data_IF_983106328466
#
_entry.id   IF_983106328466
#
_cell.length_a   1.000
_cell.length_b   1.000
_cell.length_c   1.000
_cell.angle_alpha   90.00
_cell.angle_beta   90.00
_cell.angle_gamma   90.00
#
_symmetry.space_group_name_H-M   'P 1'
#
loop_
_entity.id
_entity.type
_entity.pdbx_description
1 polymer ?
#
# COMPACT_ATOMS: atom_id res chain seq x y z
N UNK A 1 -12.52 -11.09 35.22
CA UNK A 1 -11.26 -11.68 34.18
C UNK A 1 -10.78 -10.74 33.15
N UNK A 2 -9.88 -10.28 33.46
CA UNK A 2 -9.09 -9.76 32.27
C UNK A 2 -8.55 -10.52 31.18
N UNK A 3 -9.32 -10.60 30.19
CA UNK A 3 -8.91 -10.99 28.98
C UNK A 3 -7.63 -10.47 28.49
N UNK A 4 -6.67 -11.39 28.36
CA UNK A 4 -4.66 -11.08 28.04
C UNK A 4 -4.81 -10.54 26.40
N UNK A 5 -3.93 -9.88 26.57
CA UNK A 5 -3.77 -9.09 25.06
C UNK A 5 -3.55 -9.77 23.96
N UNK A 6 -3.47 -11.33 23.98
CA UNK A 6 -3.08 -11.57 23.20
C UNK A 6 -4.85 -12.93 22.31
N UNK A 7 -5.70 -12.19 23.16
CA UNK A 7 -7.16 -13.10 23.06
C UNK A 7 -7.93 -11.88 21.98
N UNK A 8 -7.80 -10.46 20.95
CA UNK A 8 -7.90 -9.79 20.80
C UNK A 8 -7.97 -9.86 19.68
N UNK A 9 -9.21 -9.29 18.47
CA UNK A 9 -10.00 -9.35 17.19
C UNK A 9 -8.74 -8.91 16.30
N UNK A 10 -8.46 -9.02 15.19
CA UNK A 10 -7.28 -8.25 14.43
C UNK A 10 -6.52 -7.73 15.04
N UNK A 11 -5.28 -8.57 15.96
CA UNK A 11 -4.21 -7.53 16.09
C UNK A 11 -3.56 -6.91 16.07
N UNK A 12 -3.15 -7.36 14.23
CA UNK A 12 -2.48 -6.85 13.58
C UNK A 12 -2.32 -5.66 12.96
N UNK A 13 -3.55 -5.65 12.94
CA UNK A 13 -4.38 -3.84 12.85
C UNK A 13 -3.83 -2.75 13.58
N UNK A 14 -3.67 -3.20 14.98
CA UNK A 14 -3.35 -2.44 15.68
C UNK A 14 -1.90 -2.34 16.39
N UNK A 15 -1.42 -4.03 16.93
CA UNK A 15 0.20 -3.99 17.19
C UNK A 15 0.94 -3.19 17.32
N UNK A 16 1.37 -3.27 15.96
CA UNK A 16 2.27 -2.67 15.39
C UNK A 16 2.18 -0.95 15.45
N UNK A 17 1.47 -0.39 15.01
CA UNK A 17 0.76 0.93 15.24
C UNK A 17 0.74 1.56 16.34
N UNK A 18 0.72 0.40 17.78
CA UNK A 18 0.82 0.88 18.69
C UNK A 18 2.17 1.35 19.22
N UNK A 19 3.10 -0.49 18.90
CA UNK A 19 4.46 -0.11 19.37
C UNK A 19 5.02 1.26 19.07
N UNK A 20 4.85 1.21 17.23
CA UNK A 20 5.71 2.73 16.74
C UNK A 20 5.38 3.92 17.43
N UNK A 21 4.36 4.10 18.73
CA UNK A 21 4.32 5.11 19.39
C UNK A 21 4.52 4.78 21.31
N UNK A 22 5.18 4.19 21.15
CA UNK A 22 5.49 4.00 22.74
C UNK A 22 7.00 4.65 23.05
N UNK A 23 7.26 5.03 23.97
CA UNK A 23 8.53 6.10 24.34
C UNK A 23 9.62 5.00 24.66
N UNK A 24 10.74 5.32 24.38
CA UNK A 24 11.77 4.30 24.34
C UNK A 24 11.89 3.29 23.70
N UNK A 25 10.83 3.26 22.03
CA UNK A 25 11.11 1.87 21.13
C UNK A 25 11.80 2.75 20.50
N UNK A 26 13.04 2.25 19.84
CA UNK A 26 13.87 2.47 18.41
C UNK A 26 12.66 3.39 17.23
N UNK A 27 12.92 4.81 16.72
CA UNK A 27 12.46 5.14 15.39
C UNK A 27 11.11 5.08 15.57
N UNK A 28 10.61 5.36 17.27
CA UNK A 28 8.87 5.33 17.27
C UNK A 28 8.92 6.90 17.21
N UNK A 29 7.82 7.40 17.04
CA UNK A 29 6.93 8.91 16.92
C UNK A 29 6.57 9.00 18.04
N UNK A 30 6.14 10.34 18.82
CA UNK A 30 5.65 11.15 19.64
C UNK A 30 4.37 10.31 19.82
N UNK A 31 3.25 10.00 21.03
CA UNK A 31 1.95 9.53 20.66
C UNK A 31 1.12 10.78 20.66
N UNK A 32 1.25 11.96 20.16
CA UNK A 32 0.80 12.85 19.87
C UNK A 32 -0.03 13.25 18.42
N UNK A 33 -1.59 13.23 17.92
CA UNK A 33 -2.18 12.77 16.58
C UNK A 33 -1.26 13.47 15.65
N UNK A 34 -0.68 14.85 15.73
CA UNK A 34 0.23 15.61 14.58
C UNK A 34 1.36 14.68 14.11
N UNK A 35 1.72 13.14 14.83
CA UNK A 35 2.56 12.68 13.95
C UNK A 35 1.90 11.10 13.30
N UNK A 36 0.64 11.30 13.40
CA UNK A 36 -0.53 10.38 13.04
C UNK A 36 -0.19 9.92 11.35
N UNK A 37 0.10 8.73 10.64
CA UNK A 37 -0.06 8.21 9.66
C UNK A 37 -1.05 7.68 8.93
N UNK A 38 -1.06 8.01 7.77
CA UNK A 38 -2.24 7.22 7.16
C UNK A 38 -1.71 6.32 6.45
N UNK A 39 -2.42 5.37 6.08
CA UNK A 39 -2.13 4.05 4.86
C UNK A 39 -1.35 5.09 3.63
N UNK A 40 -1.89 6.26 3.28
CA UNK A 40 -1.60 7.15 2.29
C UNK A 40 -0.17 7.88 2.37
N UNK A 41 0.10 7.79 3.64
CA UNK A 41 1.27 8.58 4.08
C UNK A 41 2.45 7.86 4.45
N UNK A 42 2.24 6.82 4.90
CA UNK A 42 3.18 5.95 5.07
C UNK A 42 3.17 5.23 3.53
N UNK A 43 5.00 4.46 3.93
CA UNK A 43 5.52 3.95 2.64
C UNK A 43 5.29 2.68 2.58
N UNK A 44 4.74 1.86 3.45
CA UNK A 44 4.76 0.36 3.89
C UNK A 44 4.00 -0.04 2.29
N UNK A 45 2.74 0.41 2.40
CA UNK A 45 1.92 -0.45 1.42
C UNK A 45 0.61 0.25 0.81
N UNK A 46 0.55 0.06 -0.39
CA UNK A 46 -0.34 0.81 -1.15
C UNK A 46 -1.59 0.08 -1.07
N UNK A 47 -3.05 0.38 -0.60
CA UNK A 47 -3.80 -0.60 -1.36
C UNK A 47 -5.01 0.45 -1.09
N UNK A 48 -6.01 0.58 -2.30
CA UNK A 48 -7.27 0.85 -3.05
C UNK A 48 -8.48 -0.20 -2.05
N UNK A 49 -9.10 0.45 -1.53
CA UNK A 49 -10.23 0.37 -1.01
C UNK A 49 -11.71 1.13 -1.91
N UNK A 50 -12.69 0.11 -2.09
CA UNK A 50 -13.94 -0.14 -2.76
C UNK A 50 -14.30 1.87 -2.65
N UNK A 51 -14.58 1.64 -1.57
CA UNK A 51 -15.29 3.02 -0.77
C UNK A 51 -14.42 4.70 -0.83
N UNK A 52 -13.26 4.27 -1.27
CA UNK A 52 -12.46 5.39 -1.30
C UNK A 52 -11.60 5.55 -2.87
N UNK A 53 -12.65 4.81 -3.63
CA UNK A 53 -12.27 5.10 -5.50
C UNK A 53 -13.44 6.35 -5.73
N UNK A 54 -12.88 7.14 -6.58
CA UNK A 54 -13.62 7.79 -7.65
C UNK A 54 -12.97 8.13 -8.81
N UNK A 55 -14.03 8.95 -9.51
CA UNK A 55 -13.57 9.96 -10.52
C UNK A 55 -12.71 10.87 -10.45
N UNK A 56 -11.63 11.07 -11.95
CA UNK A 56 -10.77 12.46 -11.54
C UNK A 56 -11.36 13.42 -11.40
N UNK A 57 -10.95 14.15 -9.96
CA UNK A 57 -11.76 15.12 -9.90
C UNK A 57 -12.86 15.39 -8.62
N UNK A 58 -12.86 13.73 -8.27
CA UNK A 58 -13.56 14.05 -7.02
C UNK A 58 -13.49 14.51 -5.77
N UNK A 59 -13.97 15.52 -4.87
CA UNK A 59 -13.74 15.65 -3.91
C UNK A 59 -13.16 14.59 -2.93
N UNK A 60 -14.18 13.51 -2.71
CA UNK A 60 -13.98 13.00 -1.81
C UNK A 60 -13.80 11.21 -2.42
N UNK A 61 -13.32 10.94 -3.23
CA UNK A 61 -12.04 10.17 -3.63
C UNK A 61 -10.30 10.46 -3.28
N UNK A 62 -9.90 9.34 -2.60
CA UNK A 62 -8.65 9.22 -2.16
C UNK A 62 -7.83 9.05 -3.27
N UNK A 63 -8.47 8.37 -4.26
CA UNK A 63 -7.26 7.46 -5.61
C UNK A 63 -8.58 7.00 -6.67
N UNK A 64 -7.78 6.88 -7.94
CA UNK A 64 -8.91 7.18 -8.92
C UNK A 64 -9.33 5.23 -8.79
N UNK A 65 -10.71 5.08 -9.45
CA UNK A 65 -11.70 3.81 -9.69
C UNK A 65 -10.31 2.60 -9.99
N UNK A 66 -10.41 1.53 -9.49
CA UNK A 66 -9.94 0.46 -9.99
C UNK A 66 -10.24 -0.22 -11.05
N UNK A 67 -9.07 -0.73 -11.93
CA UNK A 67 -9.66 -1.04 -13.38
C UNK A 67 -9.50 -2.50 -13.69
N UNK A 68 -9.24 -3.16 -12.44
CA UNK A 68 -9.51 -4.65 -12.17
C UNK A 68 -10.43 -4.94 -11.66
N UNK A 69 -10.47 -5.89 -10.37
CA UNK A 69 -11.84 -6.20 -10.15
C UNK A 69 -11.56 -6.01 -8.18
N UNK A 70 -12.72 -5.71 -7.25
CA UNK A 70 -13.06 -5.74 -6.01
C UNK A 70 -12.98 -7.47 -5.28
N UNK A 71 -12.31 -7.57 -4.15
CA UNK A 71 -12.13 -8.85 -3.10
C UNK A 71 -12.47 -8.72 -1.99
N UNK A 72 -13.16 -8.56 -1.37
CA UNK A 72 -13.58 -8.28 0.40
C UNK A 72 -13.29 -6.60 0.13
N UNK A 73 -13.67 -5.79 -0.73
CA UNK A 73 -13.57 -4.25 -1.00
C UNK A 73 -12.22 -3.67 -1.14
N UNK A 74 -11.28 -4.52 -1.18
CA UNK A 74 -10.24 -4.08 -1.63
C UNK A 74 -9.85 -4.49 -3.35
N UNK A 75 -9.35 -3.44 -3.95
CA UNK A 75 -9.11 -3.57 -5.20
C UNK A 75 -7.87 -4.45 -5.74
N UNK A 76 -7.87 -5.46 -6.55
CA UNK A 76 -7.27 -6.33 -7.55
C UNK A 76 -6.92 -5.40 -8.28
N UNK A 77 -5.63 -5.24 -8.38
CA UNK A 77 -4.84 -3.97 -9.85
C UNK A 77 -4.54 -4.84 -10.88
N UNK A 78 -5.34 -3.82 -11.94
CA UNK A 78 -5.60 -4.54 -13.25
C UNK A 78 -4.29 -3.58 -14.06
N UNK A 79 -4.36 -4.05 -15.21
CA UNK A 79 -2.97 -2.95 -16.04
C UNK A 79 -3.24 -1.74 -16.28
N UNK A 80 -4.45 -1.54 -16.77
CA UNK A 80 -5.31 -0.05 -16.42
C UNK A 80 -4.12 0.40 -14.96
N UNK A 81 -4.34 0.16 -13.71
CA UNK A 81 -3.78 0.71 -12.94
C UNK A 81 -2.29 1.08 -12.57
N UNK A 82 -1.20 0.35 -13.49
CA UNK A 82 -0.15 0.48 -13.36
C UNK A 82 0.41 1.76 -13.61
N UNK A 83 -0.02 2.77 -14.29
CA UNK A 83 0.30 3.89 -14.46
C UNK A 83 0.33 4.78 -13.43
N UNK A 84 -1.02 4.98 -12.84
CA UNK A 84 -1.19 5.14 -11.07
C UNK A 84 -0.32 4.65 -10.34
N UNK A 85 -0.02 3.72 -10.20
CA UNK A 85 0.69 3.04 -8.93
C UNK A 85 1.96 3.29 -9.01
N UNK A 86 2.68 3.57 -10.40
CA UNK A 86 4.19 3.98 -10.14
C UNK A 86 4.53 5.02 -10.09
N UNK A 87 3.33 6.06 -9.86
CA UNK A 87 3.73 7.66 -9.38
C UNK A 87 3.65 7.71 -7.66
N UNK A 88 3.28 6.45 -7.20
CA UNK A 88 3.05 6.52 -5.63
C UNK A 88 4.64 6.63 -4.94
N UNK A 89 4.36 6.77 -4.24
CA UNK A 89 5.80 6.74 -3.02
C UNK A 89 5.76 5.32 -2.26
N UNK A 90 5.08 4.43 -1.99
CA UNK A 90 4.93 3.04 -1.70
C UNK A 90 6.13 2.31 -1.64
N UNK A 91 6.52 1.07 -1.34
CA UNK A 91 7.26 0.20 -1.40
C UNK A 91 6.74 -1.00 -2.13
N UNK A 92 5.39 -1.08 -1.51
CA UNK A 92 4.86 -2.20 -2.17
C UNK A 92 3.22 -1.59 -2.84
N UNK A 93 2.34 -2.77 -3.58
CA UNK A 93 1.06 -2.36 -3.63
C UNK A 93 0.24 -3.98 -3.42
N UNK A 94 -0.36 -3.81 -2.80
CA UNK A 94 -1.56 -5.00 -2.37
C UNK A 94 -3.13 -4.41 -2.94
N UNK A 95 -3.61 -5.39 -3.99
CA UNK A 95 -2.89 -6.97 -4.13
C UNK A 95 -3.19 -7.31 -5.68
N UNK A 96 -2.38 -7.91 -5.40
CA UNK A 96 -2.54 -9.21 -7.47
C UNK A 96 -2.79 -10.07 -7.17
N UNK A 97 -3.75 -10.39 -8.72
CA UNK A 97 -3.84 -12.07 -8.83
C UNK A 97 -3.76 -12.54 -10.07
N UNK A 98 -2.48 -13.33 -10.23
CA UNK A 98 -2.59 -13.75 -11.80
C UNK A 98 -3.64 -14.87 -12.43
N UNK A 99 -4.06 -15.03 -11.48
CA UNK A 99 -5.93 -15.67 -12.24
C UNK A 99 -7.17 -14.59 -12.87
N UNK A 100 -6.76 -13.49 -12.22
CA UNK A 100 -7.49 -12.93 -12.81
C UNK A 100 -6.79 -11.28 -13.79
N UNK A 101 -5.70 -11.17 -13.73
CA UNK A 101 -5.12 -10.22 -14.66
C UNK A 101 -3.72 -10.35 -14.58
N UNK A 102 -2.96 -11.89 -15.14
CA UNK A 102 -1.84 -12.05 -15.10
C UNK A 102 -0.67 -10.96 -15.74
N UNK A 103 -1.64 -10.07 -16.94
CA UNK A 103 -0.76 -8.83 -17.63
C UNK A 103 -0.40 -8.23 -16.74
N UNK A 104 -1.24 -7.45 -15.50
CA UNK A 104 -0.78 -6.34 -14.22
C UNK A 104 1.03 -6.93 -14.01
N UNK A 105 0.62 -8.10 -13.62
CA UNK A 105 2.28 -8.50 -13.00
C UNK A 105 3.03 -8.82 -13.96
N UNK A 106 2.78 -9.33 -14.84
CA UNK A 106 3.85 -9.34 -15.74
C UNK A 106 4.94 -7.53 -16.62
N UNK A 107 3.74 -6.89 -16.49
CA UNK A 107 4.22 -5.47 -17.31
C UNK A 107 5.04 -4.81 -15.92
N UNK A 108 4.46 -4.95 -15.11
CA UNK A 108 5.16 -4.23 -13.29
C UNK A 108 6.68 -5.14 -13.39
N UNK A 109 6.90 -6.31 -13.51
CA UNK A 109 7.82 -6.57 -13.00
C UNK A 109 8.91 -6.47 -13.91
N UNK A 110 8.60 -6.63 -15.59
CA UNK A 110 9.48 -6.19 -16.54
C UNK A 110 9.69 -4.74 -16.50
N UNK A 111 8.92 -3.85 -16.23
CA UNK A 111 9.22 -2.77 -15.52
C UNK A 111 10.22 -2.12 -14.67
N UNK A 112 10.08 -2.75 -14.10
CA UNK A 112 11.09 -3.10 -12.55
C UNK A 112 12.23 -3.40 -12.74
N UNK A 113 12.33 -4.61 -13.68
CA UNK A 113 13.46 -5.13 -13.79
C UNK A 113 14.13 -4.02 -15.19
N UNK A 114 13.60 -3.83 -16.07
CA UNK A 114 14.28 -2.79 -16.90
C UNK A 114 15.02 -1.61 -15.59
N UNK A 115 14.15 -0.96 -15.34
CA UNK A 115 14.23 0.29 -14.30
C UNK A 115 15.68 -0.19 -14.09
N UNK A 116 16.13 -1.44 -12.67
CA UNK A 116 16.80 -1.88 -12.12
C UNK A 116 18.17 -1.97 -12.59
N UNK A 117 18.20 -2.72 -13.96
CA UNK A 117 18.92 -2.85 -14.94
C UNK A 117 20.04 -1.82 -16.00
N UNK A 118 18.90 -0.85 -15.71
CA UNK A 118 19.10 0.80 -16.54
C UNK A 118 20.50 1.83 -15.37
N UNK A 119 19.44 1.50 -14.22
CA UNK A 119 20.32 2.02 -13.02
C UNK A 119 21.77 1.24 -12.60
N UNK A 120 21.94 -0.06 -12.72
CA UNK A 120 23.16 -0.73 -12.61
C UNK A 120 23.96 -0.32 -14.06
N UNK A 121 23.66 -0.11 -15.21
CA UNK A 121 24.29 0.78 -16.51
C UNK A 121 24.55 2.20 -16.03
N UNK A 122 23.83 2.95 -15.37
CA UNK A 122 24.21 4.22 -15.37
C UNK A 122 25.48 3.91 -14.03
N UNK A 123 25.24 3.34 -13.27
CA UNK A 123 26.37 3.27 -12.16
C UNK A 123 27.89 2.54 -12.17
N UNK A 124 27.70 1.59 -13.31
CA UNK A 124 28.89 0.67 -13.14
C UNK A 124 29.42 1.12 -15.29
N UNK A 125 28.60 1.62 -16.04
CA UNK A 125 29.25 1.76 -17.38
C UNK A 125 29.56 3.50 -17.54
#
# INVERSE_FOLDING_TARGET
GRGLPFDTYSPDEFLWATIQRIPGVPGSTWPNSKYDMTDMNAIARLVKWWSHEGSQGSLEAVYPECHGNHVRSVCVYGAGDLPWLLEQHHLFANKFDTDTDPIAVYCLEKYLRQKALAEIHWIYG
#
